data_IF_637211097259
#
_entry.id   IF_637211097259
#
_cell.length_a   1.000
_cell.length_b   1.000
_cell.length_c   1.000
_cell.angle_alpha   90.00
_cell.angle_beta   90.00
_cell.angle_gamma   90.00
#
_symmetry.space_group_name_H-M   'P 1'
#
loop_
_entity.id
_entity.type
_entity.pdbx_description
1 polymer ?
#
# COMPACT_ATOMS: atom_id res chain seq x y z
N UNK A 1 12.89 -57.99 22.25
CA UNK A 1 11.99 -56.73 22.18
C UNK A 1 13.39 -55.77 22.94
N UNK A 2 13.80 -54.70 21.41
CA UNK A 2 13.12 -53.76 20.50
C UNK A 2 13.44 -53.62 19.12
N UNK A 3 12.62 -53.89 18.45
CA UNK A 3 13.05 -53.71 17.23
C UNK A 3 13.11 -52.22 16.65
N UNK A 4 13.70 -51.97 15.09
CA UNK A 4 13.23 -50.54 14.47
C UNK A 4 13.77 -49.47 15.47
N UNK A 5 14.00 -48.18 14.07
CA UNK A 5 14.06 -48.11 12.73
C UNK A 5 15.08 -47.10 12.50
N UNK A 6 15.82 -47.12 11.24
CA UNK A 6 16.59 -46.45 10.64
C UNK A 6 15.81 -45.80 9.65
N UNK A 7 15.63 -44.27 10.20
CA UNK A 7 14.56 -43.42 9.15
C UNK A 7 15.47 -43.02 7.83
N UNK A 8 15.42 -44.19 6.79
CA UNK A 8 16.23 -43.13 5.70
C UNK A 8 15.06 -42.12 5.03
N UNK A 9 15.93 -40.91 5.01
CA UNK A 9 15.51 -40.05 4.33
C UNK A 9 16.09 -40.07 2.87
N UNK A 10 14.45 -40.02 2.04
CA UNK A 10 14.24 -39.98 0.31
C UNK A 10 15.14 -38.56 -0.36
N UNK A 11 16.32 -38.06 -0.37
CA UNK A 11 16.67 -37.04 -1.17
C UNK A 11 16.06 -37.13 -2.41
N UNK A 12 14.34 -36.40 -3.01
CA UNK A 12 14.34 -36.45 -3.74
C UNK A 12 15.30 -35.01 -5.09
N UNK A 13 16.15 -35.48 -5.33
CA UNK A 13 16.87 -34.31 -6.37
C UNK A 13 16.19 -34.03 -7.06
N UNK A 14 15.86 -32.49 -7.20
CA UNK A 14 15.45 -31.62 -8.29
C UNK A 14 16.68 -31.40 -9.09
N UNK A 15 16.91 -31.88 -10.03
CA UNK A 15 17.93 -31.27 -11.10
C UNK A 15 17.53 -29.56 -11.04
N UNK A 16 18.55 -29.10 -10.70
CA UNK A 16 18.98 -27.67 -11.02
C UNK A 16 19.29 -27.05 -11.90
N UNK A 17 18.70 -27.27 -12.99
CA UNK A 17 18.68 -26.36 -13.96
C UNK A 17 19.30 -24.95 -13.81
N UNK A 18 20.23 -24.76 -14.40
CA UNK A 18 21.45 -23.36 -14.03
C UNK A 18 19.75 -22.09 -14.08
N UNK A 19 19.52 -21.30 -13.14
CA UNK A 19 18.96 -20.30 -13.52
C UNK A 19 20.16 -19.28 -13.02
N UNK A 20 20.01 -18.29 -14.26
CA UNK A 20 20.34 -17.25 -14.25
C UNK A 20 19.88 -16.26 -13.24
N UNK A 21 20.41 -16.23 -12.24
CA UNK A 21 19.25 -15.55 -11.63
C UNK A 21 19.79 -13.87 -12.43
N UNK A 22 18.05 -13.15 -12.69
CA UNK A 22 17.88 -12.03 -12.71
C UNK A 22 18.12 -11.54 -11.89
N UNK A 23 18.87 -10.27 -12.04
CA UNK A 23 19.72 -9.10 -11.19
C UNK A 23 18.57 -8.21 -10.01
N UNK A 24 18.49 -9.01 -8.85
CA UNK A 24 17.53 -8.25 -8.03
C UNK A 24 17.65 -7.07 -7.63
N UNK A 25 17.02 -5.99 -7.71
CA UNK A 25 17.32 -4.81 -7.31
C UNK A 25 16.08 -4.77 -6.02
N UNK A 26 16.78 -3.58 -5.19
CA UNK A 26 15.53 -3.86 -3.94
C UNK A 26 16.06 -1.72 -3.65
N UNK A 27 14.80 -1.52 -3.24
CA UNK A 27 14.83 0.19 -2.76
C UNK A 27 13.87 0.11 -1.87
N UNK A 28 14.55 0.93 -0.93
CA UNK A 28 13.63 1.37 0.54
C UNK A 28 13.38 2.96 0.52
N UNK A 29 12.37 3.44 1.27
CA UNK A 29 12.77 4.75 1.58
C UNK A 29 10.88 4.96 2.16
N UNK A 30 11.32 6.51 2.51
CA UNK A 30 10.13 6.76 3.17
C UNK A 30 9.47 8.20 2.71
N UNK A 31 8.35 8.57 3.19
CA UNK A 31 7.64 9.72 2.71
C UNK A 31 6.69 10.53 3.31
N UNK A 32 5.23 11.15 2.70
CA UNK A 32 4.01 11.10 2.84
C UNK A 32 2.95 10.72 1.93
N UNK A 33 2.03 10.13 2.46
CA UNK A 33 0.75 9.71 2.16
C UNK A 33 -0.23 10.67 2.76
N UNK A 34 -0.85 11.05 1.98
CA UNK A 34 -2.33 11.27 2.00
C UNK A 34 -3.35 10.57 1.38
N UNK A 35 -4.73 10.39 2.11
CA UNK A 35 -5.91 9.48 1.64
C UNK A 35 -7.61 10.70 1.80
N UNK A 36 -7.99 10.80 0.30
CA UNK A 36 -9.42 11.42 0.61
C UNK A 36 -10.57 10.08 0.10
N UNK A 37 -11.43 9.77 1.60
CA UNK A 37 -12.31 8.82 1.31
C UNK A 37 -13.57 9.97 1.25
N UNK A 38 -14.78 9.90 0.20
CA UNK A 38 -15.58 10.62 0.17
C UNK A 38 -16.83 9.68 0.02
N UNK A 39 -18.13 9.77 0.44
CA UNK A 39 -19.28 9.12 0.34
C UNK A 39 -19.75 10.36 -0.91
N UNK A 40 -20.52 9.91 -2.18
CA UNK A 40 -21.39 11.04 -3.45
C UNK A 40 -22.69 10.66 -2.79
N UNK A 41 -23.36 9.51 -1.99
CA UNK A 41 -24.90 9.85 -1.35
C UNK A 41 -25.05 10.53 -0.15
N UNK A 42 -24.08 10.91 0.36
CA UNK A 42 -23.97 12.00 1.77
C UNK A 42 -22.80 12.58 1.75
N UNK A 43 -22.89 13.40 2.99
CA UNK A 43 -22.00 14.98 3.05
C UNK A 43 -20.60 14.28 3.93
N UNK A 44 -20.42 12.84 3.65
CA UNK A 44 -19.13 12.82 4.74
C UNK A 44 -17.73 12.52 3.98
N UNK A 45 -16.98 13.04 4.09
CA UNK A 45 -15.80 13.06 3.59
C UNK A 45 -13.98 12.77 5.10
N UNK A 46 -13.29 12.54 4.41
CA UNK A 46 -12.13 11.64 5.30
C UNK A 46 -10.62 11.92 4.64
N UNK A 47 -10.44 12.90 5.22
CA UNK A 47 -8.77 13.13 5.10
C UNK A 47 -8.05 13.49 5.90
N UNK A 48 -6.99 12.16 5.11
CA UNK A 48 -5.80 11.77 6.23
C UNK A 48 -4.58 12.11 5.85
N UNK A 49 -3.43 12.08 6.83
CA UNK A 49 -1.77 12.42 6.08
C UNK A 49 -1.15 12.02 6.91
N UNK A 50 -0.34 10.85 7.01
CA UNK A 50 0.58 9.32 7.15
C UNK A 50 1.62 10.00 6.88
N UNK A 51 3.14 9.39 7.82
CA UNK A 51 4.50 9.01 7.11
C UNK A 51 3.96 7.39 6.59
N UNK A 52 5.08 7.23 5.73
CA UNK A 52 4.58 6.31 4.68
C UNK A 52 6.44 5.59 4.42
N UNK A 53 6.03 4.22 4.88
CA UNK A 53 7.96 3.84 4.51
C UNK A 53 7.12 2.73 3.71
N UNK A 54 7.87 1.97 2.25
CA UNK A 54 8.21 1.57 1.48
C UNK A 54 9.09 0.93 0.78
N UNK A 55 9.22 -0.25 1.07
CA UNK A 55 10.08 -1.41 0.35
C UNK A 55 9.53 -2.09 -0.96
N UNK A 56 10.79 -2.36 -1.76
CA UNK A 56 10.38 -2.07 -3.26
C UNK A 56 11.45 -3.55 -3.64
N UNK A 57 11.16 -4.66 -4.35
CA UNK A 57 12.22 -5.58 -4.73
C UNK A 57 11.58 -5.84 -6.62
N UNK A 58 12.52 -5.77 -6.98
CA UNK A 58 12.12 -5.26 -8.43
C UNK A 58 13.55 -6.84 -9.27
N UNK A 59 12.61 -7.97 -9.22
CA UNK A 59 12.75 -9.28 -10.23
C UNK A 59 13.56 -9.15 -11.57
N UNK A 60 12.96 -7.74 -12.07
CA UNK A 60 13.20 -7.04 -13.44
C UNK A 60 13.05 -5.64 -13.32
N UNK A 61 13.68 -5.01 -14.36
CA UNK A 61 13.36 -3.17 -14.78
C UNK A 61 11.94 -2.92 -14.86
N UNK A 62 11.11 -4.00 -15.15
CA UNK A 62 9.84 -3.69 -15.32
C UNK A 62 8.98 -4.47 -14.38
N UNK A 63 9.28 -5.18 -13.27
CA UNK A 63 8.00 -5.80 -12.39
C UNK A 63 8.52 -5.56 -11.14
N UNK A 64 7.58 -4.71 -10.31
CA UNK A 64 7.96 -4.32 -8.52
C UNK A 64 7.08 -5.07 -7.85
N UNK A 65 7.31 -5.89 -6.86
CA UNK A 65 6.84 -6.07 -5.39
C UNK A 65 7.08 -4.82 -4.61
N UNK A 66 5.89 -4.19 -4.13
CA UNK A 66 5.85 -3.21 -3.34
C UNK A 66 5.21 -3.30 -1.95
N UNK A 67 6.03 -2.86 -0.96
CA UNK A 67 5.10 -2.83 0.41
C UNK A 67 5.08 -1.48 0.80
N UNK A 68 3.71 -1.21 1.40
CA UNK A 68 4.13 0.08 2.30
C UNK A 68 3.21 0.09 3.05
N UNK A 69 3.88 1.02 4.21
CA UNK A 69 3.60 0.74 5.66
C UNK A 69 3.50 2.36 6.03
N UNK A 70 1.79 2.44 6.61
CA UNK A 70 1.89 3.56 7.28
C UNK A 70 1.11 3.78 8.73
N UNK A 71 1.01 4.23 9.25
CA UNK A 71 1.16 4.72 10.89
C UNK A 71 0.78 5.97 11.92
N UNK A 72 0.37 5.98 12.26
CA UNK A 72 0.48 7.55 13.04
C UNK A 72 -0.35 8.38 12.29
N UNK A 73 -1.24 8.16 11.31
CA UNK A 73 -1.60 9.28 10.21
C UNK A 73 -2.72 10.02 10.92
N UNK A 74 -2.73 11.41 11.01
CA UNK A 74 -3.32 12.20 11.68
C UNK A 74 -4.64 12.95 10.43
N UNK A 75 -6.32 12.40 10.88
CA UNK A 75 -7.36 13.08 9.96
C UNK A 75 -8.51 13.06 10.62
N UNK A 76 -9.01 13.75 9.88
CA UNK A 76 -10.40 14.52 10.34
C UNK A 76 -11.44 13.55 9.37
N UNK A 77 -12.57 13.28 10.17
CA UNK A 77 -13.79 12.37 9.41
C UNK A 77 -14.88 13.37 9.74
N UNK A 78 -15.73 14.37 8.89
CA UNK A 78 -17.03 14.67 9.10
C UNK A 78 -18.49 14.36 8.43
N UNK A 79 -19.00 14.38 9.50
CA UNK A 79 -20.67 14.28 8.66
C UNK A 79 -20.91 15.04 8.64
N UNK A 80 -21.52 15.73 7.23
CA UNK A 80 -22.09 17.01 6.84
C UNK A 80 -20.80 18.70 6.14
N UNK A 81 -21.26 18.65 5.24
CA UNK A 81 -20.89 20.09 4.92
C UNK A 81 -21.32 21.60 5.46
N UNK A 82 -21.61 21.06 6.85
CA UNK A 82 -22.19 22.32 7.19
C UNK A 82 -20.74 22.31 8.33
N UNK A 83 -20.27 23.59 8.45
CA UNK A 83 -18.86 23.98 9.03
C UNK A 83 -19.31 24.07 10.41
N UNK A 84 -20.50 23.52 10.82
CA UNK A 84 -20.85 23.39 12.41
C UNK A 84 -20.43 22.18 12.92
N UNK A 85 -20.87 21.08 12.55
CA UNK A 85 -20.36 20.07 13.18
C UNK A 85 -19.07 19.23 13.14
N UNK A 86 -18.75 19.66 14.40
CA UNK A 86 -17.34 19.05 14.80
C UNK A 86 -16.68 17.47 14.29
N UNK A 87 -15.72 18.24 13.27
CA UNK A 87 -15.06 16.91 12.84
C UNK A 87 -14.27 15.77 13.97
N UNK A 88 -14.98 14.16 13.71
CA UNK A 88 -14.12 13.50 14.37
C UNK A 88 -12.98 13.53 13.92
N UNK A 89 -11.62 13.16 15.24
CA UNK A 89 -10.45 13.06 14.76
C UNK A 89 -9.95 11.69 14.76
N UNK A 90 -9.19 11.14 13.78
CA UNK A 90 -8.93 9.64 13.86
C UNK A 90 -7.66 9.51 13.45
N UNK A 91 -6.97 8.65 14.01
CA UNK A 91 -5.29 8.22 13.69
C UNK A 91 -5.42 6.79 12.72
N UNK A 92 -5.04 7.09 11.99
CA UNK A 92 -4.90 6.34 10.38
C UNK A 92 -3.33 5.26 10.11
N UNK A 93 -3.67 4.07 10.23
CA UNK A 93 -2.60 3.14 10.18
C UNK A 93 -3.08 2.14 8.93
N UNK A 94 -1.86 1.15 7.96
CA UNK A 94 -2.35 -0.18 7.39
C UNK A 94 -1.27 -0.05 6.51
N UNK A 95 -1.23 -1.38 5.93
CA UNK A 95 0.01 -1.76 4.90
C UNK A 95 -0.77 -1.91 3.20
N UNK A 96 0.16 -2.04 2.45
CA UNK A 96 0.05 -2.18 1.42
C UNK A 96 0.55 -3.03 0.42
N UNK A 97 0.06 -3.87 -0.19
CA UNK A 97 1.02 -4.65 -0.85
C UNK A 97 0.42 -4.61 -2.92
N UNK A 98 1.74 -4.22 -2.83
CA UNK A 98 1.36 -3.86 -4.59
C UNK A 98 2.20 -4.54 -5.84
N UNK A 99 1.17 -5.17 -7.24
CA UNK A 99 2.23 -5.95 -8.01
C UNK A 99 2.02 -4.83 -8.79
N UNK A 100 3.53 -4.18 -9.47
CA UNK A 100 3.37 -3.37 -10.56
C UNK A 100 4.09 -3.11 -11.18
N UNK A 101 3.78 -3.32 -12.84
CA UNK A 101 4.41 -3.05 -14.18
C UNK A 101 5.17 -2.04 -14.23
N UNK A 102 6.49 -1.94 -14.86
CA UNK A 102 7.36 -0.61 -15.23
C UNK A 102 7.90 -0.36 -16.59
N UNK A 103 8.00 1.27 -16.93
CA UNK A 103 8.99 1.65 -18.04
C UNK A 103 10.25 1.03 -17.81
N UNK A 104 11.56 1.67 -17.11
CA UNK A 104 12.66 1.25 -16.35
C UNK A 104 12.81 1.90 -14.86
N UNK A 105 12.69 1.16 -13.68
CA UNK A 105 13.06 1.21 -12.60
C UNK A 105 14.40 1.24 -12.02
N UNK A 106 15.35 0.73 -12.98
CA UNK A 106 16.30 0.62 -12.51
C UNK A 106 17.64 1.83 -12.81
N UNK A 107 17.46 2.18 -14.44
CA UNK A 107 17.98 3.30 -15.21
C UNK A 107 18.08 4.73 -14.15
N UNK A 108 18.90 5.64 -14.48
CA UNK A 108 18.78 6.97 -14.30
C UNK A 108 17.79 7.60 -15.14
N UNK A 109 16.85 8.41 -14.63
CA UNK A 109 16.09 9.13 -15.57
C UNK A 109 14.61 9.22 -15.23
N UNK A 110 13.60 9.27 -15.79
CA UNK A 110 12.15 9.15 -15.45
C UNK A 110 11.89 7.60 -15.75
N UNK A 111 10.72 7.47 -14.77
CA UNK A 111 9.96 5.70 -14.98
C UNK A 111 8.42 6.12 -14.68
N UNK A 112 7.85 5.37 -15.35
CA UNK A 112 6.22 5.22 -14.79
C UNK A 112 5.83 3.83 -14.75
N UNK A 113 4.93 3.33 -13.74
CA UNK A 113 4.39 2.34 -13.06
C UNK A 113 2.52 2.44 -13.27
N UNK A 114 2.35 1.68 -13.14
CA UNK A 114 0.73 0.54 -13.19
C UNK A 114 1.22 -0.78 -12.51
N UNK A 115 -0.46 -0.86 -11.54
CA UNK A 115 -0.02 -2.87 -11.48
C UNK A 115 -1.57 -2.37 -10.63
N UNK A 116 -1.62 -3.88 -9.68
CA UNK A 116 -2.89 -3.55 -9.19
C UNK A 116 -2.28 -4.45 -7.50
N UNK A 117 -2.87 -3.98 -6.69
CA UNK A 117 -2.39 -4.51 -4.98
C UNK A 117 -3.93 -4.89 -3.93
N UNK A 118 -3.19 -4.68 -3.31
CA UNK A 118 -4.22 -5.30 -1.77
C UNK A 118 -3.67 -4.13 -0.66
N UNK A 119 -5.03 -3.55 -0.29
CA UNK A 119 -4.88 -2.59 1.19
C UNK A 119 -5.13 -3.54 2.74
N UNK A 120 -4.61 -3.23 3.41
CA UNK A 120 -5.45 -3.25 4.67
C UNK A 120 -5.04 -1.61 5.84
N UNK A 121 -6.15 -1.10 6.27
CA UNK A 121 -6.62 -0.08 6.95
C UNK A 121 -7.14 -0.50 8.57
N UNK A 122 -6.96 0.52 8.60
CA UNK A 122 -7.52 0.57 9.96
C UNK A 122 -7.63 2.02 10.75
N UNK A 123 -9.19 2.72 10.79
CA UNK A 123 -8.88 4.35 11.07
C UNK A 123 -9.61 3.91 12.97
N UNK A 124 -9.10 4.92 13.78
CA UNK A 124 -9.21 4.64 15.29
C UNK A 124 -9.92 6.03 15.71
N UNK A 125 -10.62 6.17 16.51
CA UNK A 125 -11.32 7.18 16.95
C UNK A 125 -10.41 7.79 17.69
N UNK A 126 -10.17 8.92 18.10
CA UNK A 126 -9.16 9.97 18.84
C UNK A 126 -10.08 10.25 20.50
N UNK A 127 -11.12 10.31 20.07
CA UNK A 127 -11.97 10.60 21.33
C UNK A 127 -12.53 9.01 21.91
N UNK A 128 -13.23 8.72 21.07
CA UNK A 128 -14.10 7.29 21.37
C UNK A 128 -13.37 5.94 21.62
N UNK A 129 -12.41 5.91 20.89
CA UNK A 129 -11.19 4.95 20.92
C UNK A 129 -11.57 3.36 20.16
N UNK A 130 -12.83 4.28 19.34
CA UNK A 130 -13.70 3.28 18.33
C UNK A 130 -12.69 2.57 17.03
N UNK A 131 -13.27 1.55 16.46
CA UNK A 131 -11.98 1.09 15.57
C UNK A 131 -12.43 0.79 14.56
N UNK A 132 -12.56 1.40 13.01
CA UNK A 132 -12.95 0.60 11.82
C UNK A 132 -11.82 0.50 11.17
N UNK A 133 -12.06 -0.71 10.24
CA UNK A 133 -11.22 -1.59 9.57
C UNK A 133 -11.66 -1.09 7.76
N UNK A 134 -10.78 -0.99 6.93
CA UNK A 134 -10.91 -1.58 5.65
C UNK A 134 -10.01 -2.21 5.07
N UNK A 135 -10.76 -2.96 3.96
CA UNK A 135 -9.53 -4.03 3.10
C UNK A 135 -10.19 -4.25 1.95
N UNK A 136 -9.22 -4.04 0.46
CA UNK A 136 -10.10 -4.21 -0.16
C UNK A 136 -8.70 -4.28 -1.36
N UNK A 137 -9.12 -4.44 -2.91
CA UNK A 137 -8.32 -4.17 -3.67
C UNK A 137 -7.51 -2.99 -4.37
N UNK A 138 -6.67 -2.22 -4.80
CA UNK A 138 -6.31 -1.18 -5.28
C UNK A 138 -5.38 -1.41 -6.73
N UNK A 139 -5.89 -0.09 -7.42
CA UNK A 139 -5.52 -0.03 -8.75
C UNK A 139 -4.00 1.58 -8.47
N UNK A 140 -2.51 1.04 -8.17
CA UNK A 140 -2.15 2.23 -8.42
C UNK A 140 -1.23 2.45 -9.79
N UNK A 141 -0.93 3.56 -9.72
CA UNK A 141 -0.48 4.22 -10.77
C UNK A 141 0.70 5.22 -10.64
N UNK A 142 1.80 5.46 -11.00
CA UNK A 142 3.07 6.89 -10.50
C UNK A 142 3.79 6.92 -11.19
N UNK A 143 4.36 7.73 -11.03
CA UNK A 143 5.56 8.38 -11.64
C UNK A 143 7.10 8.56 -10.79
N UNK A 144 8.29 8.66 -11.30
CA UNK A 144 9.64 8.60 -10.31
C UNK A 144 10.54 9.20 -11.19
N UNK A 145 11.91 9.71 -10.81
CA UNK A 145 12.87 9.75 -11.02
C UNK A 145 13.98 9.30 -10.70
N UNK A 146 14.70 8.64 -11.34
CA UNK A 146 15.96 8.31 -10.73
C UNK A 146 17.22 8.78 -11.09
N UNK A 147 18.41 9.24 -9.98
CA UNK A 147 19.11 10.21 -9.69
C UNK A 147 20.46 9.57 -8.94
N UNK A 148 21.11 8.89 -9.61
CA UNK A 148 22.44 8.00 -8.66
C UNK A 148 21.31 6.71 -7.88
N UNK A 149 22.04 6.51 -6.79
CA UNK A 149 21.47 5.64 -5.91
C UNK A 149 19.98 5.99 -5.05
N UNK A 150 19.46 7.31 -5.74
CA UNK A 150 18.22 7.67 -4.98
C UNK A 150 16.82 7.75 -6.07
N UNK A 151 15.77 7.67 -5.72
CA UNK A 151 14.83 8.43 -6.54
C UNK A 151 13.55 9.06 -5.86
N UNK A 152 12.81 9.66 -6.39
CA UNK A 152 12.19 10.53 -6.00
C UNK A 152 10.64 9.66 -7.05
N UNK A 153 9.56 9.60 -6.27
CA UNK A 153 8.43 9.24 -6.54
C UNK A 153 7.31 9.80 -6.29
N UNK A 154 6.19 9.72 -7.01
CA UNK A 154 4.92 9.91 -6.90
C UNK A 154 4.14 8.86 -7.45
N UNK A 155 2.76 8.39 -6.44
CA UNK A 155 1.61 7.40 -6.65
C UNK A 155 0.55 7.84 -6.96
N UNK A 156 -0.62 7.86 -6.85
CA UNK A 156 -1.55 8.00 -7.15
C UNK A 156 -2.29 5.95 -6.81
N UNK A 157 -2.94 6.24 -6.17
CA UNK A 157 -3.79 4.92 -6.19
C UNK A 157 -5.35 4.56 -5.74
N UNK A 158 -6.43 4.14 -6.63
CA UNK A 158 -7.27 3.84 -6.21
C UNK A 158 -7.94 2.74 -5.52
N UNK A 159 -8.68 3.05 -4.50
CA UNK A 159 -9.37 2.05 -4.06
C UNK A 159 -10.97 1.40 -4.10
N UNK A 160 -10.78 -0.33 -4.43
CA UNK A 160 -12.18 -0.37 -3.93
C UNK A 160 -13.22 -0.06 -2.91
N UNK A 161 -13.94 1.24 -3.49
CA UNK A 161 -14.82 1.95 -2.42
C UNK A 161 -15.96 1.08 -1.25
N UNK A 162 -16.23 -0.31 -2.09
CA UNK A 162 -16.87 -0.79 -1.30
C UNK A 162 -16.29 -1.61 0.04
N UNK A 163 -14.92 -1.45 0.13
CA UNK A 163 -14.14 -1.77 1.46
C UNK A 163 -14.16 -0.48 2.42
N UNK A 164 -15.09 0.41 2.51
CA UNK A 164 -15.42 1.19 3.28
C UNK A 164 -16.84 1.14 4.09
N UNK A 165 -17.87 0.21 2.91
CA UNK A 165 -18.83 -0.02 3.94
C UNK A 165 -19.30 -0.98 4.35
N UNK A 166 -20.20 -0.45 5.92
CA UNK A 166 -20.59 -1.60 6.65
C UNK A 166 -20.06 -1.20 7.91
N UNK A 167 -18.74 -0.68 7.84
CA UNK A 167 -17.74 -0.39 9.01
C UNK A 167 -17.78 1.09 9.06
N UNK A 168 -17.55 1.62 8.03
CA UNK A 168 -17.17 3.60 7.81
C UNK A 168 -18.51 3.98 7.31
N UNK A 169 -19.23 3.51 6.16
CA UNK A 169 -20.17 4.06 5.41
C UNK A 169 -21.04 3.21 5.70
N UNK A 170 -22.33 3.52 5.77
CA UNK A 170 -23.56 2.84 5.47
C UNK A 170 -23.46 1.97 3.89
N UNK A 171 -24.12 0.82 4.55
CA UNK A 171 -24.14 0.08 3.70
C UNK A 171 -24.86 -0.10 2.06
N UNK A 172 -25.30 1.08 1.88
CA UNK A 172 -26.35 2.01 0.51
C UNK A 172 -25.48 3.07 0.44
N UNK A 173 -24.41 3.13 0.82
CA UNK A 173 -23.27 4.31 0.27
C UNK A 173 -22.85 4.05 -1.10
N UNK A 174 -21.98 5.37 -1.65
CA UNK A 174 -21.57 5.09 -3.14
C UNK A 174 -19.96 5.94 -2.79
N UNK A 175 -19.66 5.38 -1.72
CA UNK A 175 -17.96 6.02 -1.64
C UNK A 175 -17.03 6.20 -2.70
N UNK A 176 -16.40 6.84 -2.54
CA UNK A 176 -14.84 6.88 -3.52
C UNK A 176 -13.69 7.14 -2.37
N UNK A 177 -12.86 6.18 -2.56
CA UNK A 177 -11.75 6.10 -2.28
C UNK A 177 -10.28 6.29 -2.76
N UNK A 178 -9.63 7.39 -2.32
CA UNK A 178 -7.62 7.49 -2.87
C UNK A 178 -6.67 7.68 -2.63
N UNK A 179 -5.43 7.56 -2.54
CA UNK A 179 -4.67 8.25 -1.97
C UNK A 179 -3.51 8.92 -2.75
N UNK A 180 -2.81 9.66 -2.34
CA UNK A 180 -1.73 9.98 -3.23
C UNK A 180 -0.15 9.69 -1.87
N UNK A 181 0.81 9.50 -2.73
CA UNK A 181 2.02 9.22 -1.75
C UNK A 181 3.10 9.99 -2.58
N UNK A 182 3.90 10.42 -2.12
CA UNK A 182 5.42 10.99 -2.46
C UNK A 182 6.43 10.72 -1.13
N UNK A 183 7.25 9.91 -2.06
CA UNK A 183 8.48 9.21 -1.56
C UNK A 183 9.90 9.48 -1.99
N UNK A 184 10.91 9.15 -1.35
CA UNK A 184 12.36 9.11 -1.63
C UNK A 184 12.95 8.03 -1.34
N UNK A 185 13.19 7.49 -2.32
CA UNK A 185 13.18 6.05 -2.09
C UNK A 185 15.01 5.70 -2.51
N UNK A 186 16.01 4.75 -1.72
CA UNK A 186 17.34 4.30 -2.28
C UNK A 186 17.68 3.13 -3.08
N UNK A 187 18.33 2.87 -3.83
CA UNK A 187 18.42 1.87 -4.61
C UNK A 187 19.61 0.69 -3.80
N UNK A 188 19.15 -0.41 -4.35
CA UNK A 188 20.55 -1.34 -3.94
C UNK A 188 20.29 -2.53 -4.76
#
# INVERSE_FOLDING_TARGET
MKTMLINTVLIMGLSVSSFSFAEIHAQIGAGSRGSDIKNNSSSYDGDFTAPVFSARLLPSNHFVIETNYYFAGGGKFSQDSNPTSNPSNFETSGLELNLLLSTDMVSDGFYAYAGIGYFSERWKSITSGNKYNASGLQVPVGVGYNFGNFSADLQYAYREPDAYKGEIFDTDSDPEASIYQFRLLTNF
#
